data_IF_744226259886
#
_entry.id   IF_744226259886
#
_cell.length_a   1.000
_cell.length_b   1.000
_cell.length_c   1.000
_cell.angle_alpha   90.00
_cell.angle_beta   90.00
_cell.angle_gamma   90.00
#
_symmetry.space_group_name_H-M   'P 1'
#
loop_
_entity.id
_entity.type
_entity.pdbx_description
1 polymer ?
#
# COMPACT_ATOMS: atom_id res chain seq x y z
N UNK A 1 -13.41 17.14 8.87
CA UNK A 1 -15.04 17.04 8.41
C UNK A 1 -14.03 15.70 7.37
N UNK A 2 -13.15 14.87 8.21
CA UNK A 2 -13.09 13.34 7.12
C UNK A 2 -13.88 12.02 7.43
N UNK A 3 -14.67 12.39 8.53
CA UNK A 3 -15.65 10.50 8.76
C UNK A 3 -16.46 10.68 7.77
N UNK A 4 -16.84 11.03 6.71
CA UNK A 4 -17.91 10.73 5.79
C UNK A 4 -17.05 10.06 4.42
N UNK A 5 -15.70 10.05 4.53
CA UNK A 5 -15.02 9.09 3.66
C UNK A 5 -14.93 7.96 3.71
N UNK A 6 -15.01 7.48 4.90
CA UNK A 6 -15.16 5.75 5.28
C UNK A 6 -16.61 5.01 4.89
N UNK A 7 -18.03 5.76 4.82
CA UNK A 7 -18.58 5.59 4.52
C UNK A 7 -19.41 4.75 3.05
N UNK A 8 -18.46 5.55 1.97
CA UNK A 8 -18.34 5.33 0.92
C UNK A 8 -17.20 3.86 0.54
N UNK A 9 -16.28 3.72 1.06
CA UNK A 9 -15.31 2.23 0.65
C UNK A 9 -16.25 0.87 0.92
N UNK A 10 -16.29 0.67 -0.17
CA UNK A 10 -16.55 -0.81 -0.46
C UNK A 10 -15.99 -2.45 -0.61
N UNK A 11 -14.90 -1.64 -0.86
CA UNK A 11 -13.71 -2.86 -0.64
C UNK A 11 -12.49 -2.00 -0.75
N UNK A 12 -11.29 -2.37 0.61
CA UNK A 12 -10.04 -1.88 0.34
C UNK A 12 -9.08 -3.22 0.37
N UNK A 13 -8.20 -3.11 -0.49
CA UNK A 13 -6.77 -4.40 -0.01
C UNK A 13 -5.45 -3.62 0.14
N UNK A 14 -4.55 -3.99 1.12
CA UNK A 14 -3.46 -2.95 1.62
C UNK A 14 -2.41 -4.07 0.96
N UNK A 15 -1.44 -3.64 -0.12
CA UNK A 15 -0.47 -4.62 -0.08
C UNK A 15 0.78 -4.28 0.50
N UNK A 16 1.58 -4.37 1.37
CA UNK A 16 3.02 -4.01 1.55
C UNK A 16 4.11 -4.26 0.93
N UNK A 17 5.13 -4.15 0.55
CA UNK A 17 6.43 -3.89 -0.47
C UNK A 17 7.61 -2.98 -0.24
N UNK A 18 8.37 -3.51 0.84
CA UNK A 18 9.34 -2.48 2.16
C UNK A 18 8.78 -1.43 2.52
N UNK A 19 9.08 -0.43 1.48
CA UNK A 19 9.19 0.66 2.15
C UNK A 19 7.92 1.28 1.58
N UNK A 20 7.36 0.74 0.45
CA UNK A 20 5.76 1.32 -0.28
C UNK A 20 4.49 0.53 -0.02
N UNK A 21 3.54 1.05 0.73
CA UNK A 21 2.52 0.50 0.43
C UNK A 21 1.47 0.90 -0.11
N UNK A 22 0.89 -0.12 -0.81
CA UNK A 22 -0.13 -0.19 -1.81
C UNK A 22 -1.51 -0.20 -1.18
N UNK A 23 -2.68 0.80 -1.92
CA UNK A 23 -4.21 0.72 -1.13
C UNK A 23 -4.59 0.63 -2.50
N UNK A 24 -5.60 -0.69 -2.25
CA UNK A 24 -6.79 -0.78 -3.36
C UNK A 24 -8.07 -0.61 -3.48
N UNK A 25 -8.34 0.65 -3.23
CA UNK A 25 -9.98 0.79 -2.54
C UNK A 25 -10.96 1.04 -3.43
N UNK A 26 -11.93 0.05 -3.31
CA UNK A 26 -13.46 0.55 -4.26
C UNK A 26 -14.37 1.25 -3.70
N UNK A 27 -14.55 2.24 -4.49
CA UNK A 27 -15.93 3.40 -3.71
C UNK A 27 -16.32 3.42 -4.96
N UNK A 28 -18.38 3.97 -4.08
CA UNK A 28 -18.74 4.05 -5.66
C UNK A 28 -19.03 5.81 -5.21
N UNK A 29 -19.35 6.16 -6.27
CA UNK A 29 -20.02 7.24 -7.07
C UNK A 29 -21.53 7.78 -6.55
N UNK A 30 -22.26 9.28 -6.07
CA UNK A 30 -23.36 9.40 -6.26
C UNK A 30 -24.15 9.01 -6.52
N UNK A 31 -23.82 8.11 -7.99
CA UNK A 31 -24.32 7.41 -9.45
C UNK A 31 -24.59 6.55 -9.01
N UNK A 32 -24.56 5.94 -8.10
CA UNK A 32 -24.05 4.14 -7.58
C UNK A 32 -23.09 3.55 -8.53
N UNK A 33 -22.16 4.26 -9.22
CA UNK A 33 -21.23 3.79 -9.87
C UNK A 33 -19.82 3.48 -9.31
N UNK A 34 -19.19 2.79 -9.36
CA UNK A 34 -17.88 1.91 -8.84
C UNK A 34 -16.81 2.81 -9.63
N UNK A 35 -15.86 3.19 -8.83
CA UNK A 35 -14.17 3.78 -9.55
C UNK A 35 -13.03 2.80 -7.73
N UNK A 36 -12.38 2.62 -9.06
CA UNK A 36 -11.00 2.40 -8.09
C UNK A 36 -9.78 3.45 -7.85
N UNK A 37 -9.75 3.80 -6.60
CA UNK A 37 -8.50 3.99 -5.82
C UNK A 37 -6.95 3.27 -5.73
N UNK A 38 -6.38 3.64 -6.67
CA UNK A 38 -4.93 3.32 -6.06
C UNK A 38 -4.71 4.36 -5.27
N UNK A 39 -3.57 3.72 -4.30
CA UNK A 39 -2.87 4.88 -3.52
C UNK A 39 -1.28 3.73 -3.39
N UNK A 40 -0.34 4.70 -3.51
CA UNK A 40 1.05 4.48 -3.40
C UNK A 40 1.49 4.98 -2.04
N UNK A 41 1.51 5.19 -1.53
CA UNK A 41 2.17 5.48 0.39
C UNK A 41 3.94 5.06 0.65
N UNK A 42 4.57 5.52 0.36
CA UNK A 42 6.51 5.43 0.46
C UNK A 42 6.80 6.12 1.26
N UNK A 43 7.11 5.92 1.88
CA UNK A 43 7.90 6.20 3.12
C UNK A 43 9.31 6.98 2.82
N UNK A 44 9.22 8.01 2.97
CA UNK A 44 10.95 8.88 2.76
C UNK A 44 11.53 9.33 4.31
N UNK A 45 12.88 9.09 4.56
CA UNK A 45 13.74 9.31 5.74
C UNK A 45 14.59 10.74 5.41
N UNK A 46 14.03 11.64 5.77
CA UNK A 46 14.87 12.70 6.06
C UNK A 46 15.69 12.90 7.17
N UNK A 47 16.91 13.57 7.38
CA UNK A 47 18.24 13.13 8.42
C UNK A 47 17.84 13.32 9.54
N UNK A 48 16.08 13.97 10.34
CA UNK A 48 15.59 14.13 11.45
C UNK A 48 14.00 13.79 11.82
N UNK A 49 13.14 13.55 10.64
CA UNK A 49 12.09 12.87 10.30
C UNK A 49 11.40 12.33 9.11
N UNK A 50 10.51 11.17 9.43
CA UNK A 50 9.99 10.42 8.30
C UNK A 50 8.78 11.00 7.89
N UNK A 51 8.71 11.48 6.63
CA UNK A 51 7.41 12.07 5.73
C UNK A 51 6.90 10.75 4.59
N UNK A 52 5.31 10.38 4.72
CA UNK A 52 5.09 9.80 3.61
C UNK A 52 4.92 10.65 1.98
N UNK A 53 5.45 10.20 1.08
CA UNK A 53 4.70 10.62 -0.21
C UNK A 53 3.49 9.86 -0.88
N UNK A 54 2.49 10.32 -1.30
CA UNK A 54 1.29 9.53 -1.49
C UNK A 54 0.90 9.51 -2.48
N UNK A 55 1.11 8.97 -4.04
CA UNK A 55 0.53 8.77 -5.29
C UNK A 55 -0.65 8.54 -5.16
N UNK A 56 -1.70 8.62 -5.90
CA UNK A 56 -2.85 8.89 -5.80
C UNK A 56 -3.45 8.35 -7.71
N UNK A 57 -4.19 7.26 -7.81
CA UNK A 57 -4.58 7.31 -9.10
C UNK A 57 -6.28 7.16 -8.89
N UNK A 58 -7.00 8.02 -9.47
CA UNK A 58 -7.87 7.29 -9.65
C UNK A 58 -8.73 6.28 -11.13
N UNK A 59 -9.51 5.77 -11.16
CA UNK A 59 -9.84 4.23 -12.28
C UNK A 59 -11.26 4.17 -12.19
N UNK A 60 -11.53 4.68 -13.06
CA UNK A 60 -13.12 4.85 -13.71
C UNK A 60 -13.61 3.40 -14.56
N UNK A 61 -14.90 3.16 -14.21
CA UNK A 61 -15.53 1.36 -14.35
C UNK A 61 -14.89 2.06 -16.41
N UNK A 62 -14.94 2.74 -16.97
CA UNK A 62 -14.59 2.31 -18.59
C UNK A 62 -13.60 1.74 -18.56
N UNK A 63 -12.83 2.40 -18.42
CA UNK A 63 -11.10 2.42 -18.35
C UNK A 63 -10.11 1.13 -17.93
N UNK A 64 -10.78 0.39 -16.77
CA UNK A 64 -10.39 -0.99 -16.59
C UNK A 64 -9.56 -2.15 -17.63
N UNK A 65 -10.50 -2.58 -18.65
CA UNK A 65 -9.90 -2.91 -19.25
C UNK A 65 -8.62 -2.58 -19.89
N UNK A 66 -8.70 -1.37 -20.79
CA UNK A 66 -7.25 -1.05 -21.07
C UNK A 66 -6.46 -0.88 -20.37
N UNK A 67 -6.79 -0.30 -18.57
CA UNK A 67 -5.69 -0.23 -17.90
C UNK A 67 -4.90 -1.76 -17.67
N UNK A 68 -6.03 -2.58 -16.91
CA UNK A 68 -5.47 -4.18 -17.18
C UNK A 68 -4.81 -4.48 -17.91
N UNK A 69 -5.35 -4.32 -19.33
CA UNK A 69 -4.07 -5.08 -20.23
C UNK A 69 -2.77 -4.47 -20.63
N UNK A 70 -2.74 -2.95 -20.59
CA UNK A 70 -1.37 -2.09 -20.10
C UNK A 70 -1.05 -2.36 -19.41
N UNK A 71 -1.31 -3.07 -18.12
CA UNK A 71 -0.39 -2.98 -16.89
C UNK A 71 0.18 -4.33 -17.30
N UNK A 72 -0.69 -5.46 -17.48
CA UNK A 72 -0.36 -6.94 -17.60
C UNK A 72 0.70 -6.88 -18.78
N UNK A 73 0.95 -5.93 -20.08
CA UNK A 73 1.72 -6.17 -20.83
C UNK A 73 3.31 -5.41 -20.83
N UNK A 74 2.90 -4.77 -19.95
CA UNK A 74 3.97 -3.60 -19.56
C UNK A 74 4.57 -4.71 -18.27
N UNK A 75 4.31 -5.90 -17.05
CA UNK A 75 4.88 -6.29 -16.33
C UNK A 75 5.31 -7.57 -17.05
N UNK A 76 4.80 -8.36 -18.20
CA UNK A 76 5.09 -9.11 -18.97
C UNK A 76 6.42 -8.90 -19.70
N UNK A 77 6.36 -7.45 -20.42
CA UNK A 77 7.66 -7.16 -21.22
C UNK A 77 8.76 -7.12 -20.26
N UNK A 78 9.19 -6.81 -18.74
CA UNK A 78 9.41 -6.40 -17.64
C UNK A 78 9.95 -7.66 -17.20
N UNK A 79 9.53 -8.62 -17.34
CA UNK A 79 9.77 -9.84 -16.62
C UNK A 79 10.42 -11.03 -17.81
N UNK A 80 9.86 -10.68 -19.00
CA UNK A 80 10.52 -11.34 -20.16
C UNK A 80 11.97 -10.93 -20.93
N UNK A 81 11.66 -9.57 -20.51
CA UNK A 81 13.43 -9.17 -21.47
C UNK A 81 13.90 -8.17 -20.33
N UNK A 82 14.09 -7.83 -19.25
CA UNK A 82 14.65 -6.62 -18.70
C UNK A 82 15.17 -7.60 -17.17
N UNK A 83 14.10 -8.55 -16.75
CA UNK A 83 14.85 -9.67 -15.51
C UNK A 83 15.37 -10.82 -15.83
N UNK A 84 16.83 -11.43 -15.39
CA UNK A 84 17.38 -12.31 -15.05
C UNK A 84 16.03 -13.18 -14.53
N UNK A 85 16.44 -14.87 -14.72
CA UNK A 85 15.96 -15.75 -13.95
C UNK A 85 16.13 -15.58 -12.84
N UNK A 86 16.92 -15.27 -12.17
CA UNK A 86 17.75 -15.04 -10.55
C UNK A 86 16.87 -13.62 -10.18
N UNK A 87 16.71 -13.30 -10.46
CA UNK A 87 15.87 -11.84 -10.04
C UNK A 87 14.54 -11.80 -9.78
N UNK A 88 13.72 -13.07 -10.95
CA UNK A 88 12.19 -13.18 -10.92
C UNK A 88 12.41 -14.39 -9.98
N UNK A 89 13.33 -15.03 -9.68
CA UNK A 89 13.26 -16.11 -8.65
C UNK A 89 13.02 -15.54 -7.08
N UNK A 90 14.11 -14.14 -6.90
CA UNK A 90 13.74 -13.09 -5.67
C UNK A 90 12.40 -12.71 -5.40
N UNK A 91 11.78 -12.79 -6.00
CA UNK A 91 9.89 -11.66 -6.65
C UNK A 91 9.18 -12.68 -5.77
N UNK A 92 9.43 -13.76 -5.88
CA UNK A 92 8.43 -14.68 -5.89
C UNK A 92 8.70 -15.51 -4.05
N UNK A 93 10.24 -14.99 -3.73
CA UNK A 93 10.38 -15.56 -2.22
C UNK A 93 9.82 -14.19 -1.53
N UNK A 94 8.76 -14.45 -0.75
CA UNK A 94 8.18 -13.80 0.46
C UNK A 94 9.33 -13.07 1.10
N UNK A 95 8.94 -11.81 1.43
CA UNK A 95 10.43 -10.92 2.48
C UNK A 95 10.07 -11.87 3.72
N UNK A 96 11.35 -12.58 4.39
CA UNK A 96 11.12 -13.14 5.10
C UNK A 96 11.19 -11.97 6.61
N UNK A 97 10.24 -12.19 7.33
CA UNK A 97 9.67 -11.42 8.00
C UNK A 97 11.18 -10.96 9.01
N UNK A 98 11.31 -9.86 9.51
CA UNK A 98 11.81 -8.86 10.45
C UNK A 98 13.09 -9.46 10.78
N UNK A 99 14.49 -8.95 10.40
CA UNK A 99 15.48 -9.15 11.29
C UNK A 99 15.26 -7.63 11.88
N UNK A 100 14.84 -7.53 13.06
CA UNK A 100 15.07 -6.49 14.34
C UNK A 100 16.37 -7.09 14.45
N UNK A 101 17.27 -6.32 13.96
CA UNK A 101 18.51 -5.70 14.75
C UNK A 101 18.12 -5.41 16.61
N UNK A 102 18.56 -6.06 17.02
CA UNK A 102 18.83 -5.93 19.04
C UNK A 102 19.74 -4.36 18.80
N UNK A 103 18.70 -3.91 20.15
CA UNK A 103 19.49 -2.86 20.71
C UNK A 103 19.34 -3.05 22.27
N UNK A 104 19.98 -3.97 22.89
CA UNK A 104 19.25 -4.49 24.43
C UNK A 104 19.85 -2.98 25.20
N UNK A 105 18.71 -2.75 25.62
CA UNK A 105 18.45 -1.62 27.28
C UNK A 105 17.28 -2.22 27.90
N UNK A 106 17.09 -2.93 29.09
CA UNK A 106 16.06 -3.01 30.10
C UNK A 106 15.41 -1.75 30.46
N UNK A 107 14.49 -1.66 31.04
CA UNK A 107 13.81 -2.14 32.08
C UNK A 107 12.34 -1.87 32.06
N UNK A 108 11.71 -2.77 33.03
CA UNK A 108 10.56 -3.23 33.35
C UNK A 108 9.41 -2.52 33.10
N UNK A 109 8.16 -3.62 33.13
CA UNK A 109 6.75 -3.36 33.71
C UNK A 109 5.46 -3.02 32.97
N UNK A 110 4.91 -3.83 32.21
CA UNK A 110 3.74 -3.68 31.86
C UNK A 110 2.09 -3.97 33.42
N UNK A 111 1.05 -3.31 33.75
CA UNK A 111 0.11 -3.62 32.45
C UNK A 111 -0.54 -2.34 32.43
N UNK A 112 -1.68 -2.79 31.41
CA UNK A 112 -3.00 -2.12 31.26
C UNK A 112 -2.74 -0.99 29.87
N UNK A 113 -3.86 -1.87 28.96
CA UNK A 113 -4.68 -1.51 28.18
C UNK A 113 -5.67 0.08 28.56
N UNK A 114 -5.68 0.83 28.16
CA UNK A 114 -6.55 2.03 28.19
C UNK A 114 -7.06 2.70 26.65
N UNK A 115 -8.12 2.63 26.30
CA UNK A 115 -9.02 3.01 25.39
C UNK A 115 -9.04 4.16 24.71
N UNK A 116 -7.90 5.44 24.37
CA UNK A 116 -8.39 6.70 24.68
C UNK A 116 -7.03 7.22 23.84
N UNK A 117 -7.50 7.74 22.11
CA UNK A 117 -6.94 8.32 21.27
C UNK A 117 -7.89 8.94 20.24
N UNK A 118 -8.68 9.51 20.51
CA UNK A 118 -9.33 10.83 19.82
C UNK A 118 -8.66 11.58 19.46
N UNK A 119 -8.67 11.80 18.11
CA UNK A 119 -7.45 13.33 17.72
C UNK A 119 -8.72 13.71 16.73
N UNK A 120 -8.35 15.29 17.31
CA UNK A 120 -9.31 16.48 16.77
C UNK A 120 -9.06 16.94 15.64
#
# INVERSE_FOLDING_TARGET
MEENNEKAEIYSQRVRAGKRTYFFDVKSTRSNDYYVTITESKRKFNEDNFSYEKHKIFLYKEDFAKFIEALQGTIDHVKSELLTEEALAALETPPAADTEAEVTAEVATTPAFDEELKWE
#
